data_IF_063210830001
#
_entry.id   IF_063210830001
#
_cell.length_a   1.000
_cell.length_b   1.000
_cell.length_c   1.000
_cell.angle_alpha   90.00
_cell.angle_beta   90.00
_cell.angle_gamma   90.00
#
_symmetry.space_group_name_H-M   'P 1'
#
loop_
_entity.id
_entity.type
_entity.pdbx_description
1 polymer ?
#
# COMPACT_ATOMS: atom_id res chain seq x y z
N UNK A 1 9.18 14.06 3.61
CA UNK A 1 8.93 13.61 2.26
C UNK A 1 8.55 14.92 2.19
N UNK A 2 9.06 15.29 0.50
CA UNK A 2 8.31 16.33 -0.24
C UNK A 2 7.39 15.96 -1.16
N UNK A 3 6.33 16.68 -2.32
CA UNK A 3 5.24 16.11 -2.46
C UNK A 3 5.07 17.27 -3.27
N UNK A 4 5.41 17.60 -4.90
CA UNK A 4 4.96 18.43 -5.87
C UNK A 4 4.25 18.26 -6.59
N UNK A 5 2.98 18.31 -6.83
CA UNK A 5 1.74 18.20 -7.51
C UNK A 5 1.28 19.37 -8.40
N UNK A 6 0.93 18.97 -9.66
CA UNK A 6 0.87 20.01 -11.16
C UNK A 6 -0.41 19.30 -11.64
N UNK A 7 -1.08 20.19 -11.85
CA UNK A 7 -2.12 20.32 -13.14
C UNK A 7 -2.00 21.04 -14.36
N UNK A 8 -1.45 19.67 -15.17
CA UNK A 8 -0.69 19.86 -16.44
C UNK A 8 -2.26 20.48 -17.19
N UNK A 9 -3.36 19.86 -16.90
CA UNK A 9 -4.67 20.18 -17.41
C UNK A 9 -5.98 20.19 -16.48
N UNK A 10 -7.11 20.44 -16.75
CA UNK A 10 -8.30 20.22 -16.58
C UNK A 10 -8.61 19.10 -16.37
N UNK A 11 -8.05 18.29 -16.79
CA UNK A 11 -8.40 16.92 -16.67
C UNK A 11 -7.06 15.77 -16.54
N UNK A 12 -5.88 16.42 -16.64
CA UNK A 12 -4.55 15.78 -15.85
C UNK A 12 -3.81 16.23 -14.70
N UNK A 13 -3.79 15.54 -14.08
CA UNK A 13 -2.78 15.83 -12.90
C UNK A 13 -1.54 14.74 -13.02
N UNK A 14 -0.49 15.26 -12.53
CA UNK A 14 0.86 14.93 -12.72
C UNK A 14 1.28 15.16 -11.11
N UNK A 15 1.62 14.37 -10.54
CA UNK A 15 2.40 14.51 -9.00
C UNK A 15 3.70 13.87 -8.67
N UNK A 16 4.91 14.14 -8.33
CA UNK A 16 5.90 13.65 -7.94
C UNK A 16 6.26 13.48 -6.25
N UNK A 17 6.96 12.83 -5.97
CA UNK A 17 7.04 12.79 -4.25
C UNK A 17 8.65 11.78 -4.02
N UNK A 18 9.02 12.21 -3.34
CA UNK A 18 10.34 11.99 -2.51
C UNK A 18 9.96 11.53 -0.96
N UNK A 19 10.78 10.41 -0.76
CA UNK A 19 10.94 9.67 1.04
C UNK A 19 11.81 9.69 1.36
N UNK A 20 11.89 9.88 2.71
CA UNK A 20 13.65 9.47 3.82
C UNK A 20 13.03 8.99 4.54
N UNK A 21 13.67 7.84 4.81
CA UNK A 21 13.44 7.31 6.34
C UNK A 21 15.10 7.35 6.79
N UNK A 22 15.30 7.75 7.92
CA UNK A 22 16.66 7.40 8.48
C UNK A 22 16.64 7.44 9.88
N UNK A 23 17.56 6.81 10.70
CA UNK A 23 18.04 5.88 11.92
C UNK A 23 18.06 7.37 12.43
N UNK A 24 17.64 7.61 13.71
CA UNK A 24 18.23 8.30 14.95
C UNK A 24 19.98 7.73 15.70
N UNK A 25 20.29 6.52 15.24
CA UNK A 25 21.62 5.85 15.94
C UNK A 25 21.86 5.11 15.06
N UNK A 26 23.09 5.35 14.73
CA UNK A 26 23.91 3.73 14.10
C UNK A 26 24.12 2.57 15.02
N UNK A 27 23.99 1.35 14.57
CA UNK A 27 24.36 0.34 15.30
C UNK A 27 25.68 0.30 16.25
N UNK A 28 26.36 1.21 15.95
CA UNK A 28 27.52 1.95 16.46
C UNK A 28 27.23 2.86 17.40
N UNK A 29 26.04 3.25 18.37
CA UNK A 29 26.16 3.34 19.36
C UNK A 29 26.19 5.60 19.23
N UNK A 30 26.98 5.71 17.97
CA UNK A 30 27.19 7.11 17.44
C UNK A 30 25.96 7.58 17.18
N UNK A 31 25.32 8.84 17.63
CA UNK A 31 23.68 9.44 17.62
C UNK A 31 24.41 10.28 15.63
N UNK A 32 23.49 9.37 15.04
CA UNK A 32 22.80 9.97 13.80
C UNK A 32 22.23 11.48 13.73
N UNK A 33 22.84 12.91 13.81
CA UNK A 33 22.01 13.55 13.94
C UNK A 33 21.18 13.68 12.80
N UNK A 34 20.05 14.29 12.85
CA UNK A 34 19.26 15.18 11.94
C UNK A 34 20.07 15.88 11.00
N UNK A 35 19.95 15.38 9.15
CA UNK A 35 20.91 16.39 8.63
C UNK A 35 19.54 17.27 7.84
N UNK A 36 20.42 18.76 8.20
CA UNK A 36 19.73 20.09 7.71
C UNK A 36 19.25 19.70 6.27
N UNK A 37 19.74 18.66 5.28
CA UNK A 37 19.75 18.98 3.70
C UNK A 37 18.62 18.23 3.98
N UNK A 38 17.43 18.04 4.70
CA UNK A 38 16.37 17.27 4.28
C UNK A 38 15.73 18.17 4.98
N UNK A 39 15.54 19.33 5.38
CA UNK A 39 14.71 20.83 5.30
C UNK A 39 14.87 20.86 3.80
N UNK A 40 15.60 20.58 3.13
CA UNK A 40 15.71 21.43 1.75
C UNK A 40 14.32 21.25 1.01
N UNK A 41 13.31 22.40 0.79
CA UNK A 41 12.27 22.86 0.19
C UNK A 41 12.44 21.75 -1.29
N UNK A 42 13.47 22.19 -1.72
CA UNK A 42 13.31 21.38 -3.59
C UNK A 42 13.32 20.11 -3.14
N UNK A 43 12.69 19.91 -4.22
CA UNK A 43 12.19 18.09 -4.39
C UNK A 43 13.04 17.75 -5.30
N UNK A 44 14.13 16.27 -5.15
CA UNK A 44 15.35 15.63 -5.91
C UNK A 44 16.33 16.90 -5.74
N UNK A 45 16.66 18.32 -5.35
CA UNK A 45 17.87 18.44 -4.91
C UNK A 45 19.19 17.56 -4.05
N UNK A 46 18.61 16.68 -4.03
CA UNK A 46 19.64 15.30 -3.50
C UNK A 46 20.55 14.47 -4.22
N UNK A 47 21.12 14.93 -4.99
CA UNK A 47 22.85 14.64 -5.81
C UNK A 47 23.31 14.26 -4.61
N UNK A 48 23.42 15.10 -3.16
CA UNK A 48 23.95 15.09 -2.34
C UNK A 48 24.26 13.86 -1.61
N UNK A 49 22.55 13.14 -1.68
CA UNK A 49 23.01 11.49 -0.71
C UNK A 49 24.39 10.63 -1.10
N UNK A 50 23.97 10.75 -2.88
CA UNK A 50 25.23 9.80 -3.27
C UNK A 50 26.17 10.38 -3.00
N UNK A 51 26.20 11.49 -3.02
CA UNK A 51 27.97 11.92 -2.72
C UNK A 51 28.08 12.57 -1.16
N UNK A 52 27.13 12.39 -0.23
CA UNK A 52 27.62 12.12 1.11
C UNK A 52 27.87 10.54 1.64
N UNK A 53 27.42 9.65 1.11
CA UNK A 53 27.71 8.27 1.12
C UNK A 53 26.58 8.14 2.83
N UNK A 54 25.55 8.80 2.96
CA UNK A 54 24.15 8.40 3.82
C UNK A 54 23.98 7.31 3.55
N UNK A 55 23.67 6.40 4.09
CA UNK A 55 23.22 4.87 4.10
C UNK A 55 21.56 5.02 4.42
N UNK A 56 20.75 5.90 4.80
CA UNK A 56 19.71 6.08 4.52
C UNK A 56 18.63 5.80 3.38
N UNK A 57 17.32 5.31 3.48
CA UNK A 57 16.74 4.66 2.86
C UNK A 57 15.41 5.98 1.78
N UNK A 58 15.84 5.95 0.53
CA UNK A 58 15.23 7.05 -0.07
C UNK A 58 14.33 6.34 -1.18
N UNK A 59 12.47 7.08 -0.84
CA UNK A 59 12.11 6.35 -1.94
C UNK A 59 11.59 7.56 -2.93
N UNK A 60 11.52 7.02 -4.20
CA UNK A 60 10.56 7.95 -5.11
C UNK A 60 9.23 7.45 -5.45
N UNK A 61 8.69 8.53 -6.25
CA UNK A 61 7.30 8.09 -6.82
C UNK A 61 6.53 9.36 -7.90
N UNK A 62 5.88 8.93 -8.46
CA UNK A 62 5.09 9.31 -9.11
C UNK A 62 3.66 8.91 -8.95
N UNK A 63 2.39 10.26 -9.08
CA UNK A 63 1.31 10.14 -9.19
C UNK A 63 0.70 10.19 -10.30
N UNK A 64 -0.24 9.81 -11.05
CA UNK A 64 -0.93 10.36 -12.49
C UNK A 64 -2.71 10.64 -11.85
N UNK A 65 -3.33 11.37 -12.24
CA UNK A 65 -5.09 11.40 -12.74
C UNK A 65 -5.00 11.78 -13.47
N UNK A 66 -6.23 11.16 -14.21
CA UNK A 66 -6.58 11.78 -16.01
C UNK A 66 -8.32 11.42 -15.25
N UNK A 67 -9.05 12.46 -15.67
CA UNK A 67 -10.23 12.43 -15.67
C UNK A 67 -10.78 12.09 -16.99
N UNK A 68 -11.64 11.20 -16.73
CA UNK A 68 -12.10 10.94 -18.65
C UNK A 68 -13.37 11.97 -18.89
N UNK A 69 -13.90 11.94 -17.62
CA UNK A 69 -15.39 12.93 -17.47
C UNK A 69 -15.63 13.44 -16.29
N UNK A 70 -16.72 13.99 -15.93
CA UNK A 70 -16.85 14.01 -14.90
C UNK A 70 -17.53 13.38 -13.84
N UNK A 71 -17.64 12.00 -13.81
CA UNK A 71 -17.88 11.30 -13.12
C UNK A 71 -16.53 9.99 -13.17
N UNK A 72 -15.77 9.94 -13.95
CA UNK A 72 -14.71 8.94 -14.26
C UNK A 72 -13.30 9.36 -14.36
N UNK A 73 -12.81 8.43 -13.31
CA UNK A 73 -11.09 8.86 -13.54
C UNK A 73 -10.62 7.72 -13.58
N UNK A 74 -8.93 7.74 -14.19
CA UNK A 74 -7.75 7.05 -14.09
C UNK A 74 -6.93 7.29 -13.39
N UNK A 75 -6.58 6.78 -12.25
CA UNK A 75 -5.53 7.22 -11.55
C UNK A 75 -4.19 5.69 -11.46
N UNK A 76 -2.88 6.25 -10.83
CA UNK A 76 -1.70 5.17 -10.82
C UNK A 76 -0.54 5.88 -10.09
N UNK A 77 -0.35 4.73 -9.24
CA UNK A 77 1.19 5.71 -8.65
C UNK A 77 2.42 4.36 -8.65
N UNK A 78 3.37 4.81 -9.13
CA UNK A 78 4.56 3.90 -9.01
C UNK A 78 5.45 4.78 -8.00
N UNK A 79 6.21 3.76 -7.48
CA UNK A 79 6.84 3.91 -6.58
C UNK A 79 8.43 3.07 -6.80
N UNK A 80 9.43 3.63 -6.55
CA UNK A 80 10.88 3.39 -6.92
C UNK A 80 11.87 3.25 -5.62
N UNK A 81 11.82 2.38 -4.44
CA UNK A 81 12.93 2.29 -3.93
C UNK A 81 14.67 2.03 -3.63
N UNK A 82 14.55 1.18 -4.47
CA UNK A 82 15.73 1.06 -5.39
C UNK A 82 16.17 0.57 -6.64
N UNK A 83 16.58 0.80 -7.61
CA UNK A 83 16.82 0.09 -8.80
C UNK A 83 18.19 0.47 -9.88
N UNK A 84 18.00 -0.69 -10.72
CA UNK A 84 19.37 -0.90 -11.88
C UNK A 84 18.29 -0.27 -12.79
N UNK A 85 18.70 0.50 -13.76
CA UNK A 85 18.04 0.24 -15.46
C UNK A 85 18.57 -1.04 -15.90
N UNK A 86 19.59 -1.52 -15.71
CA UNK A 86 20.49 -1.95 -16.58
C UNK A 86 20.00 -3.52 -16.04
N UNK A 87 19.77 -4.41 -14.98
CA UNK A 87 18.93 -5.23 -14.52
C UNK A 87 17.09 -5.10 -14.64
N UNK A 88 16.94 -3.93 -14.61
CA UNK A 88 15.40 -4.34 -15.18
C UNK A 88 15.32 -4.33 -16.32
N UNK A 89 16.21 -4.01 -17.66
CA UNK A 89 16.29 -4.32 -18.89
C UNK A 89 16.59 -5.98 -18.66
N UNK A 90 17.22 -6.61 -18.53
CA UNK A 90 17.76 -7.93 -18.29
C UNK A 90 16.19 -8.82 -17.85
N UNK A 91 15.58 -8.46 -17.10
CA UNK A 91 14.82 -8.86 -16.66
C UNK A 91 14.85 -10.62 -15.60
N UNK A 92 16.35 -10.52 -14.93
CA UNK A 92 16.73 -11.21 -14.49
C UNK A 92 16.02 -11.57 -12.95
N UNK A 93 14.94 -10.40 -12.50
CA UNK A 93 14.71 -10.92 -11.11
C UNK A 93 15.56 -10.59 -9.81
N UNK A 94 16.43 -9.30 -10.39
CA UNK A 94 17.48 -8.73 -9.05
C UNK A 94 16.71 -8.32 -8.15
N UNK A 95 17.36 -8.41 -6.76
CA UNK A 95 16.71 -8.31 -6.23
C UNK A 95 16.70 -6.68 -5.09
N UNK A 96 17.53 -6.04 -5.62
CA UNK A 96 17.40 -4.22 -5.72
C UNK A 96 16.67 -3.67 -6.79
N UNK A 97 16.06 -4.43 -7.37
CA UNK A 97 14.84 -3.75 -8.27
C UNK A 97 13.93 -3.50 -7.53
N UNK A 98 13.48 -3.07 -6.77
CA UNK A 98 12.35 -2.44 -6.04
C UNK A 98 11.62 -1.61 -6.23
N UNK A 99 10.17 -1.95 -6.47
CA UNK A 99 9.57 -1.16 -7.27
C UNK A 99 8.05 -1.79 -6.95
N UNK A 100 7.32 -0.68 -6.70
CA UNK A 100 5.74 -1.21 -6.47
C UNK A 100 4.21 0.09 -7.43
N UNK A 101 3.29 -0.53 -7.90
CA UNK A 101 2.54 0.54 -8.60
C UNK A 101 1.31 0.14 -8.57
N UNK A 102 0.32 0.97 -8.57
CA UNK A 102 -0.87 0.81 -8.22
C UNK A 102 -1.70 1.51 -9.86
N UNK A 103 -2.65 0.75 -9.97
CA UNK A 103 -3.51 1.19 -11.58
C UNK A 103 -4.80 1.62 -10.59
N UNK A 104 -5.95 2.60 -10.85
CA UNK A 104 -7.03 2.30 -10.40
C UNK A 104 -7.73 3.30 -11.15
N UNK A 105 -9.47 2.71 -11.17
CA UNK A 105 -10.83 3.28 -12.13
C UNK A 105 -11.56 3.63 -10.91
N UNK A 106 -11.96 4.82 -11.21
CA UNK A 106 -13.71 4.93 -10.20
C UNK A 106 -14.61 5.73 -11.42
N UNK A 107 -15.55 5.15 -10.89
CA UNK A 107 -16.83 5.65 -11.62
C UNK A 107 -18.17 6.18 -10.32
N UNK A 108 -18.24 7.24 -10.58
CA UNK A 108 -19.05 8.09 -9.74
C UNK A 108 -20.84 8.03 -10.39
N UNK A 109 -21.89 7.50 -9.79
CA UNK A 109 -23.18 7.03 -10.33
C UNK A 109 -23.19 6.20 -11.21
N UNK A 110 -22.41 5.22 -11.10
CA UNK A 110 -21.91 3.93 -11.81
C UNK A 110 -23.74 3.07 -12.58
N UNK A 111 -23.17 3.56 -13.82
CA UNK A 111 -24.32 3.01 -14.49
C UNK A 111 -25.50 4.00 -14.78
N UNK A 112 -25.38 5.36 -14.72
CA UNK A 112 -26.43 6.26 -14.44
C UNK A 112 -27.22 6.10 -12.92
N UNK A 113 -26.47 5.38 -12.07
CA UNK A 113 -27.32 4.92 -10.91
C UNK A 113 -27.20 5.94 -9.98
N UNK A 114 -27.55 7.08 -9.36
CA UNK A 114 -27.30 8.12 -8.69
C UNK A 114 -26.86 7.80 -7.18
N UNK A 115 -25.78 8.06 -6.78
CA UNK A 115 -25.09 7.72 -5.10
C UNK A 115 -24.57 6.52 -5.24
N UNK A 116 -24.45 5.24 -6.54
CA UNK A 116 -23.31 3.98 -6.69
C UNK A 116 -22.01 4.60 -7.20
N UNK A 117 -21.50 4.44 -6.66
CA UNK A 117 -19.93 4.73 -6.47
C UNK A 117 -19.35 3.32 -6.94
N UNK A 118 -18.62 2.94 -8.38
CA UNK A 118 -17.98 1.56 -8.35
C UNK A 118 -16.25 2.09 -8.29
N UNK A 119 -15.28 1.07 -7.76
CA UNK A 119 -14.00 1.82 -7.85
C UNK A 119 -13.32 0.38 -8.15
N UNK A 120 -12.09 0.40 -9.03
CA UNK A 120 -11.58 -0.71 -9.06
C UNK A 120 -10.10 -0.43 -9.27
N UNK A 121 -8.84 -1.10 -8.55
CA UNK A 121 -7.90 -1.32 -8.34
C UNK A 121 -7.29 -1.99 -8.57
N UNK A 122 -5.75 -1.86 -8.81
CA UNK A 122 -4.51 -3.02 -9.07
C UNK A 122 -3.64 -2.79 -8.17
N UNK A 123 -2.77 -3.53 -7.13
CA UNK A 123 -1.75 -3.31 -6.99
C UNK A 123 -0.64 -4.57 -7.07
N UNK A 124 0.10 -4.12 -7.18
CA UNK A 124 1.41 -4.96 -7.45
C UNK A 124 2.65 -3.97 -6.79
N UNK A 125 3.20 -5.21 -6.15
CA UNK A 125 4.97 -5.06 -5.15
C UNK A 125 5.51 -5.98 -5.37
N UNK A 126 6.56 -5.57 -6.05
CA UNK A 126 7.70 -6.44 -6.10
C UNK A 126 8.14 -6.73 -4.69
N UNK A 127 8.64 -8.50 -4.66
CA UNK A 127 9.93 -8.68 -3.16
C UNK A 127 10.88 -7.89 -3.04
N UNK A 128 11.08 -7.44 -1.24
CA UNK A 128 11.53 -6.79 -0.87
C UNK A 128 11.73 -5.28 -1.40
N UNK A 129 10.73 -4.51 -1.99
CA UNK A 129 10.45 -3.63 -2.20
C UNK A 129 10.17 -2.77 -0.38
N UNK A 130 10.24 -1.97 -0.22
CA UNK A 130 10.04 -0.90 1.09
C UNK A 130 11.34 -1.57 2.27
N UNK A 131 11.84 -2.57 2.11
CA UNK A 131 12.82 -3.03 2.83
C UNK A 131 14.28 -2.05 2.70
N UNK A 132 15.22 -2.32 3.94
CA UNK A 132 16.61 -1.48 3.90
C UNK A 132 17.62 -2.89 4.48
N UNK A 133 18.40 -2.83 4.17
CA UNK A 133 19.89 -3.55 4.76
C UNK A 133 19.48 -3.73 6.62
N UNK A 134 19.08 -2.36 6.91
CA UNK A 134 18.98 -2.10 8.60
C UNK A 134 17.61 -1.62 8.18
N UNK A 135 17.11 -2.94 9.08
CA UNK A 135 15.39 -2.83 9.40
C UNK A 135 14.81 -1.42 9.93
N UNK A 136 15.72 -1.23 11.01
CA UNK A 136 15.27 0.65 11.13
C UNK A 136 15.07 1.55 10.41
N UNK A 137 15.81 1.51 8.76
CA UNK A 137 15.52 2.06 8.08
C UNK A 137 14.23 1.50 6.62
N UNK A 138 13.77 0.57 6.99
CA UNK A 138 12.63 0.38 6.41
C UNK A 138 11.61 1.35 6.32
N UNK A 139 10.73 0.89 4.77
CA UNK A 139 9.29 2.13 5.02
C UNK A 139 8.41 1.80 5.83
N UNK A 140 8.53 1.86 7.22
CA UNK A 140 7.45 1.06 8.05
C UNK A 140 7.43 2.33 9.54
N UNK A 141 6.35 2.43 10.27
CA UNK A 141 6.36 3.22 11.42
C UNK A 141 5.14 2.50 12.39
N UNK A 142 5.93 2.56 14.17
CA UNK A 142 4.79 1.48 14.59
C UNK A 142 4.36 0.28 14.05
N UNK A 143 5.45 -0.60 13.74
CA UNK A 143 5.21 -2.17 13.28
C UNK A 143 4.10 -2.01 12.03
N UNK A 144 3.84 -0.95 11.32
CA UNK A 144 3.09 -0.82 10.19
C UNK A 144 3.62 -0.72 9.06
N UNK A 145 3.58 -1.06 7.88
CA UNK A 145 3.79 -0.59 6.99
C UNK A 145 3.03 0.49 6.62
N UNK A 146 4.02 1.71 5.93
CA UNK A 146 3.30 2.93 5.60
C UNK A 146 3.28 3.83 4.04
N UNK A 147 3.47 2.01 3.38
CA UNK A 147 2.82 2.22 2.27
C UNK A 147 1.99 1.20 1.89
N UNK A 148 1.68 -0.46 2.25
CA UNK A 148 0.56 -0.89 1.68
C UNK A 148 0.36 -1.46 3.31
N UNK A 149 -0.88 -2.84 3.53
CA UNK A 149 -1.01 -3.14 4.82
C UNK A 149 0.04 -5.10 4.38
N UNK A 150 -0.29 -5.38 3.49
CA UNK A 150 0.17 -6.74 2.89
C UNK A 150 2.20 -6.36 2.92
N UNK A 151 2.63 -5.32 2.88
CA UNK A 151 4.36 -5.14 2.55
C UNK A 151 4.32 -4.81 1.26
N UNK A 152 5.26 -6.34 0.67
CA UNK A 152 5.54 -6.32 -0.30
C UNK A 152 5.47 -7.69 -0.83
N UNK A 153 5.79 -8.19 -1.76
CA UNK A 153 5.46 -9.45 -2.97
C UNK A 153 4.27 -10.42 -2.65
N UNK A 154 3.63 -9.01 -3.56
CA UNK A 154 2.16 -9.62 -3.88
C UNK A 154 1.68 -8.55 -5.33
N UNK A 155 0.46 -9.30 -5.62
CA UNK A 155 -0.73 -8.61 -6.41
C UNK A 155 -1.95 -9.02 -6.26
N UNK A 156 -2.00 -7.77 -6.00
CA UNK A 156 -3.68 -7.56 -5.62
C UNK A 156 -4.92 -6.85 -6.83
N UNK A 157 -6.20 -7.79 -6.85
CA UNK A 157 -6.97 -7.22 -7.32
C UNK A 157 -8.18 -6.22 -6.39
N UNK A 158 -9.05 -5.36 -6.34
CA UNK A 158 -10.21 -5.18 -5.50
C UNK A 158 -11.16 -4.38 -6.59
N UNK A 159 -12.48 -4.73 -6.01
CA UNK A 159 -13.86 -4.01 -7.15
C UNK A 159 -14.62 -3.92 -5.70
N UNK A 160 -14.73 -2.55 -5.35
CA UNK A 160 -15.72 -2.23 -4.70
C UNK A 160 -16.73 -1.31 -4.93
N UNK A 161 -18.39 -1.40 -4.96
CA UNK A 161 -19.16 -0.76 -5.02
C UNK A 161 -19.62 -0.37 -3.75
N UNK A 162 -20.21 1.04 -3.35
CA UNK A 162 -21.03 1.76 -2.32
C UNK A 162 -22.44 2.57 -2.98
N UNK A 163 -23.43 2.16 -2.47
CA UNK A 163 -24.53 2.13 -2.70
C UNK A 163 -24.99 2.75 -1.59
N UNK A 164 -25.28 4.68 -1.93
CA UNK A 164 -26.29 5.53 -0.96
C UNK A 164 -27.55 5.46 -0.96
N UNK A 165 -28.38 4.05 -0.77
CA UNK A 165 -29.86 3.93 -1.45
C UNK A 165 -30.61 5.20 -0.80
N UNK A 166 -30.72 5.84 0.44
CA UNK A 166 -31.34 7.08 0.60
C UNK A 166 -30.69 7.34 1.99
N UNK A 167 -31.15 8.46 2.69
CA UNK A 167 -30.41 9.25 3.37
C UNK A 167 -29.96 8.37 4.76
N UNK A 168 -30.90 7.73 4.80
CA UNK A 168 -30.63 6.31 5.60
C UNK A 168 -30.08 5.55 5.80
N UNK A 169 -29.86 5.31 4.83
CA UNK A 169 -29.51 3.34 4.43
C UNK A 169 -27.83 3.35 3.40
N UNK A 170 -26.92 2.93 3.89
CA UNK A 170 -25.70 2.94 3.27
C UNK A 170 -25.25 1.42 2.99
N UNK A 171 -25.07 1.20 1.78
CA UNK A 171 -24.61 -0.39 1.28
C UNK A 171 -23.14 -0.31 1.01
N UNK A 172 -22.03 -1.65 1.02
CA UNK A 172 -20.85 -1.67 0.78
C UNK A 172 -20.51 -2.89 0.38
N UNK A 173 -19.97 -3.34 -1.20
CA UNK A 173 -19.53 -4.62 -1.36
C UNK A 173 -18.50 -4.46 -1.95
N UNK A 174 -17.39 -4.75 -1.14
CA UNK A 174 -15.74 -5.40 -1.51
C UNK A 174 -15.64 -6.54 -2.04
N UNK A 175 -14.82 -6.87 -2.88
CA UNK A 175 -14.29 -8.30 -4.13
C UNK A 175 -12.69 -8.06 -3.66
N UNK A 176 -11.96 -8.98 -3.24
CA UNK A 176 -10.96 -8.95 -3.24
C UNK A 176 -10.25 -10.41 -3.54
N UNK A 177 -9.12 -10.15 -4.83
CA UNK A 177 -8.59 -10.91 -5.25
C UNK A 177 -6.50 -10.90 -4.95
N UNK A 178 -6.14 -11.63 -4.31
CA UNK A 178 -4.67 -11.26 -3.93
C UNK A 178 -4.05 -12.56 -3.84
N UNK A 179 -2.72 -12.45 -4.90
CA UNK A 179 -1.42 -13.14 -4.94
C UNK A 179 -0.58 -12.97 -4.32
N UNK A 180 -0.27 -13.49 -2.68
CA UNK A 180 1.09 -13.17 -2.08
C UNK A 180 2.07 -14.30 -1.97
N UNK A 181 3.64 -14.29 -1.75
CA UNK A 181 4.20 -15.13 -1.05
C UNK A 181 4.67 -14.53 0.29
N UNK A 182 4.51 -15.56 0.67
CA UNK A 182 4.97 -15.36 2.17
C UNK A 182 6.29 -15.63 2.79
N UNK A 183 6.44 -15.61 3.81
CA UNK A 183 7.98 -16.02 3.98
C UNK A 183 8.02 -17.78 4.98
N UNK A 184 9.07 -18.32 4.77
CA UNK A 184 8.90 -19.70 5.04
C UNK A 184 9.29 -19.50 6.06
N UNK A 185 8.70 -20.54 6.90
CA UNK A 185 9.76 -20.90 7.97
C UNK A 185 9.98 -22.11 7.96
N UNK A 186 11.49 -22.42 7.76
CA UNK A 186 12.06 -24.08 7.89
C UNK A 186 12.73 -24.20 9.14
N UNK A 187 12.55 -24.95 9.88
CA UNK A 187 13.41 -25.76 11.02
C UNK A 187 14.76 -25.73 11.13
N UNK A 188 15.07 -26.15 9.44
CA UNK A 188 16.10 -26.67 9.29
C UNK A 188 17.28 -24.97 9.06
N UNK A 189 16.97 -24.33 7.81
CA UNK A 189 17.42 -23.52 7.15
C UNK A 189 17.58 -21.77 8.35
N UNK A 190 16.67 -21.82 9.19
CA UNK A 190 16.32 -20.70 10.00
C UNK A 190 14.86 -20.32 9.05
N UNK A 191 14.58 -19.12 9.53
CA UNK A 191 13.60 -18.10 8.94
C UNK A 191 13.88 -17.54 7.55
N UNK A 192 13.78 -18.11 6.50
CA UNK A 192 14.04 -16.91 5.18
C UNK A 192 13.08 -16.32 4.61
N UNK A 193 13.56 -15.14 4.45
CA UNK A 193 12.31 -14.10 3.85
C UNK A 193 12.54 -13.83 2.32
N UNK A 194 11.49 -14.20 2.09
CA UNK A 194 10.94 -13.96 0.79
C UNK A 194 10.20 -12.61 -0.18
N UNK A 195 10.68 -11.82 1.17
CA UNK A 195 10.42 -10.26 1.01
C UNK A 195 8.87 -10.11 0.93
N UNK A 196 7.96 -10.44 1.71
CA UNK A 196 6.93 -10.13 2.31
C UNK A 196 6.90 -8.90 3.17
N UNK A 197 7.47 -9.74 4.26
CA UNK A 197 7.49 -8.99 5.54
C UNK A 197 8.76 -7.95 5.48
N UNK A 198 8.66 -6.82 5.36
CA UNK A 198 8.74 -5.73 5.65
C UNK A 198 10.21 -5.30 6.72
N UNK A 199 9.82 -6.19 8.04
CA UNK A 199 10.83 -5.82 9.60
C UNK A 199 11.81 -7.41 9.10
N UNK A 200 11.45 -8.04 8.33
CA UNK A 200 12.60 -9.08 7.93
C UNK A 200 14.07 -8.51 7.65
N UNK A 201 15.38 -9.21 8.05
CA UNK A 201 16.37 -7.92 7.59
C UNK A 201 16.69 -9.12 6.02
N UNK A 202 17.01 -8.26 5.36
CA UNK A 202 17.44 -8.76 3.99
C UNK A 202 18.62 -9.96 3.39
N UNK A 203 19.72 -9.68 4.41
CA UNK A 203 20.35 -10.96 4.70
C UNK A 203 19.87 -12.08 4.11
N UNK A 204 18.92 -12.60 5.19
CA UNK A 204 17.98 -13.62 4.94
C UNK A 204 17.28 -14.26 4.07
N UNK A 205 17.55 -13.38 2.81
CA UNK A 205 17.18 -14.05 1.03
C UNK A 205 17.73 -15.28 0.80
N UNK A 206 17.04 -16.11 -0.05
CA UNK A 206 17.37 -17.65 -0.47
C UNK A 206 18.20 -16.70 -1.66
N UNK A 207 17.46 -16.18 -2.77
CA UNK A 207 18.08 -15.99 -3.74
C UNK A 207 18.66 -14.27 -3.89
N UNK A 208 19.60 -13.55 -5.03
CA UNK A 208 19.86 -12.50 -5.25
C UNK A 208 19.21 -12.04 -6.77
N UNK A 209 18.91 -13.03 -7.28
CA UNK A 209 18.37 -13.51 -8.92
C UNK A 209 17.38 -14.10 -8.88
N UNK A 210 16.49 -13.92 -10.03
CA UNK A 210 14.98 -15.05 -9.89
C UNK A 210 14.22 -14.77 -9.03
N UNK A 211 14.28 -13.27 -8.44
CA UNK A 211 12.84 -13.04 -7.27
C UNK A 211 12.07 -12.53 -8.40
N UNK A 212 10.70 -13.38 -7.96
CA UNK A 212 9.02 -12.73 -8.55
C UNK A 212 8.39 -12.62 -7.72
N UNK A 213 6.95 -11.98 -7.91
CA UNK A 213 6.03 -11.61 -6.54
C UNK A 213 5.25 -12.85 -6.78
N UNK A 214 4.94 -13.64 -5.53
CA UNK A 214 4.16 -14.69 -4.94
C UNK A 214 5.35 -15.45 -4.70
N UNK A 215 6.62 -15.34 -4.74
CA UNK A 215 7.77 -16.49 -4.18
C UNK A 215 7.39 -16.68 -2.73
N UNK A 216 8.25 -17.71 -2.46
CA UNK A 216 8.36 -18.13 -0.65
C UNK A 216 6.66 -19.51 -0.66
N UNK A 217 5.89 -18.91 0.27
CA UNK A 217 5.05 -19.47 0.46
C UNK A 217 3.95 -19.16 -0.53
N UNK A 218 3.80 -19.27 -1.71
CA UNK A 218 2.74 -18.87 -2.67
C UNK A 218 1.49 -19.16 -2.06
N UNK A 219 0.36 -17.95 -1.84
CA UNK A 219 -0.73 -18.06 -1.24
C UNK A 219 -1.90 -16.86 -1.28
N UNK A 220 -3.06 -17.75 -1.77
CA UNK A 220 -3.97 -16.93 -2.71
C UNK A 220 -5.06 -16.36 -1.81
N UNK A 221 -5.29 -15.34 -1.97
CA UNK A 221 -6.37 -14.72 -0.74
C UNK A 221 -7.59 -14.58 -1.53
N UNK A 222 -8.87 -14.73 -1.40
CA UNK A 222 -9.99 -14.28 -1.85
C UNK A 222 -10.86 -13.23 -0.90
N UNK A 223 -11.19 -12.49 -0.68
CA UNK A 223 -12.46 -12.01 0.39
C UNK A 223 -13.25 -11.52 0.07
N UNK A 224 -14.71 -11.80 0.00
CA UNK A 224 -15.86 -11.08 -0.54
C UNK A 224 -16.32 -10.82 0.53
N UNK A 225 -16.80 -9.36 1.08
CA UNK A 225 -17.33 -8.21 2.03
C UNK A 225 -18.32 -7.50 1.99
N UNK A 226 -20.09 -7.92 2.60
CA UNK A 226 -20.90 -7.18 2.04
C UNK A 226 -21.31 -6.45 4.03
N UNK A 227 -21.57 -5.09 3.61
CA UNK A 227 -21.88 -4.21 4.56
C UNK A 227 -23.08 -3.20 4.47
N UNK A 228 -23.91 -3.19 5.29
CA UNK A 228 -25.00 -2.38 5.45
C UNK A 228 -25.05 -1.63 6.84
N UNK A 229 -25.56 -0.08 6.51
CA UNK A 229 -25.10 0.64 7.79
C UNK A 229 -26.92 1.56 7.36
N UNK A 230 -27.75 1.06 8.34
CA UNK A 230 -29.08 2.36 9.15
C UNK A 230 -28.64 3.02 9.87
N UNK A 231 -28.97 4.14 9.83
CA UNK A 231 -28.70 5.72 10.30
C UNK A 231 -29.88 5.63 11.22
N UNK A 232 -29.17 5.07 11.97
CA UNK A 232 -30.77 5.61 13.49
C UNK A 232 -30.53 6.96 14.44
N UNK A 233 -29.88 7.50 14.20
CA UNK A 233 -29.94 9.12 14.92
C UNK A 233 -28.60 9.57 13.96
N UNK A 234 -29.48 10.99 13.14
CA UNK A 234 -28.43 11.57 12.51
C UNK A 234 -27.83 13.52 13.18
N UNK A 235 -28.39 13.62 14.48
CA UNK A 235 -27.72 14.39 15.32
C UNK A 235 -26.63 13.93 15.94
N UNK A 236 -26.30 12.09 16.57
CA UNK A 236 -25.33 11.52 16.84
C UNK A 236 -24.23 10.52 16.04
N UNK A 237 -24.86 10.57 14.57
CA UNK A 237 -24.60 9.82 13.60
C UNK A 237 -23.98 8.41 14.43
N UNK A 238 -25.09 7.64 14.80
CA UNK A 238 -25.13 6.56 15.58
C UNK A 238 -25.58 5.45 14.40
N UNK A 239 -25.33 4.54 13.48
CA UNK A 239 -25.94 3.85 12.81
C UNK A 239 -26.02 2.31 13.47
N UNK A 240 -26.53 1.75 13.08
CA UNK A 240 -27.05 -0.21 12.89
C UNK A 240 -26.13 -0.86 12.11
N UNK A 241 -25.03 -0.96 12.40
CA UNK A 241 -24.30 -1.96 11.30
C UNK A 241 -24.66 -3.63 11.31
N UNK A 242 -24.23 -3.91 9.67
CA UNK A 242 -24.27 -5.20 9.54
C UNK A 242 -23.52 -5.86 8.89
N UNK A 243 -22.95 -6.78 8.43
CA UNK A 243 -21.69 -7.21 7.59
C UNK A 243 -21.79 -8.62 7.50
N UNK A 244 -21.86 -9.04 6.03
CA UNK A 244 -20.70 -10.71 6.14
C UNK A 244 -19.37 -10.56 5.08
N UNK A 245 -18.43 -11.46 5.95
CA UNK A 245 -17.24 -10.86 5.09
C UNK A 245 -17.03 -12.91 4.89
N UNK A 246 -16.84 -13.28 3.51
CA UNK A 246 -16.02 -14.58 3.17
C UNK A 246 -14.89 -14.44 2.79
N UNK A 247 -14.01 -15.11 3.53
CA UNK A 247 -12.24 -15.07 3.39
C UNK A 247 -11.98 -16.61 2.88
N UNK A 248 -11.35 -16.79 1.80
CA UNK A 248 -10.71 -18.20 1.61
C UNK A 248 -8.84 -17.41 1.40
N UNK A 249 -8.56 -18.70 2.22
CA UNK A 249 -6.92 -18.71 2.20
C UNK A 249 -6.49 -20.07 1.78
N UNK A 250 -5.77 -20.31 0.48
CA UNK A 250 -5.18 -21.35 -0.27
C UNK A 250 -3.42 -21.68 -0.18
N UNK A 251 -2.71 -21.71 -0.08
CA UNK A 251 -1.95 -22.42 -0.38
C UNK A 251 -1.27 -23.84 0.33
N UNK A 252 -0.12 -24.29 0.02
CA UNK A 252 0.48 -25.75 0.05
C UNK A 252 0.01 -26.55 1.41
N UNK A 253 -0.15 -25.24 2.48
CA UNK A 253 0.01 -25.88 3.78
C UNK A 253 -1.54 -25.69 4.56
N UNK A 254 -2.50 -25.06 3.77
CA UNK A 254 -3.48 -24.94 4.25
C UNK A 254 -4.51 -24.30 3.36
N UNK A 255 -5.82 -24.73 3.61
CA UNK A 255 -7.02 -24.49 2.58
C UNK A 255 -8.22 -24.13 3.73
N UNK A 256 -8.43 -22.70 3.66
CA UNK A 256 -9.17 -22.13 5.27
C UNK A 256 -10.02 -21.46 4.59
N UNK A 257 -11.28 -21.53 4.69
CA UNK A 257 -12.70 -20.83 4.26
C UNK A 257 -13.41 -20.39 5.13
N UNK A 258 -13.43 -18.62 6.07
CA UNK A 258 -14.11 -18.23 6.80
C UNK A 258 -15.25 -17.84 6.63
N UNK A 259 -16.44 -17.38 7.27
CA UNK A 259 -17.59 -16.74 7.53
C UNK A 259 -17.78 -16.38 8.79
N UNK A 260 -17.62 -14.57 8.80
CA UNK A 260 -17.47 -14.10 9.75
C UNK A 260 -19.01 -12.92 9.22
N UNK A 261 -20.22 -13.50 11.00
CA UNK A 261 -20.94 -12.20 10.45
C UNK A 261 -20.91 -11.28 11.68
N UNK A 262 -21.24 -9.99 11.56
CA UNK A 262 -21.11 -8.87 12.52
C UNK A 262 -22.61 -7.92 12.05
N UNK A 263 -22.67 -7.89 13.86
CA UNK A 263 -24.10 -7.09 14.09
C UNK A 263 -23.67 -5.91 14.89
N UNK A 264 -23.84 -4.67 14.98
CA UNK A 264 -23.04 -3.50 15.77
C UNK A 264 -23.69 -2.31 15.58
N UNK A 265 -23.62 -1.00 16.85
CA UNK A 265 -23.42 0.09 16.42
C UNK A 265 -22.20 0.88 16.38
N UNK A 266 -22.30 1.48 15.64
CA UNK A 266 -21.49 2.38 14.70
C UNK A 266 -21.67 3.93 14.84
N UNK A 267 -20.73 4.39 15.84
CA UNK A 267 -20.45 6.05 15.84
C UNK A 267 -19.57 6.92 14.86
N UNK A 268 -19.91 7.81 14.59
CA UNK A 268 -18.18 8.49 13.78
C UNK A 268 -18.46 9.90 14.33
N UNK A 269 -17.47 10.02 15.76
CA UNK A 269 -17.54 10.80 16.67
C UNK A 269 -16.82 11.69 15.66
N UNK A 270 -17.35 13.20 15.26
CA UNK A 270 -16.20 14.09 14.80
C UNK A 270 -15.77 15.14 15.85
N UNK A 271 -14.91 15.17 16.10
CA UNK A 271 -14.08 15.93 16.77
C UNK A 271 -14.50 17.30 16.55
N UNK A 272 -14.80 18.35 16.82
CA UNK A 272 -15.04 19.71 16.60
C UNK A 272 -13.87 20.16 17.49
N UNK A 273 -12.80 20.60 16.70
CA UNK A 273 -11.62 21.81 17.56
C UNK A 273 -12.66 23.23 17.43
N UNK A 274 -12.87 23.29 17.98
CA UNK A 274 -13.14 25.38 18.54
C UNK A 274 -11.79 26.09 18.55
N UNK A 275 -11.40 26.25 17.65
CA UNK A 275 -10.50 26.82 17.73
C UNK A 275 -10.88 28.22 19.01
N UNK A 276 -10.34 29.00 20.02
CA UNK A 276 -10.99 29.98 21.02
C UNK A 276 -10.17 31.13 20.48
#
# INVERSE_FOLDING_TARGET
MHYLSWNISSRFNVSIFEAIVFQNRSQGGRNNFFEPNYLNPIIFYRPVEYSVGSPDNSLLGINIRFNLDKQKYLYGQLILDEFLLKEIKARNGWLENKQGFQLGFKYFDFMSRKNLDFIAEWNYVRPYTYFHKNVLQNFGHFNQPLAHPLGANFSELIAKLNYKLNNRISLSGTLMFCNIGLDKIDSLSGNLSYGQNIYQPSFKRPNEYGNYVGQGLESKLIIGDLQAYYLLSSNSNIYLSSGITYRNVNNKLENKNELIINIGLRTILQRKERFL
#
